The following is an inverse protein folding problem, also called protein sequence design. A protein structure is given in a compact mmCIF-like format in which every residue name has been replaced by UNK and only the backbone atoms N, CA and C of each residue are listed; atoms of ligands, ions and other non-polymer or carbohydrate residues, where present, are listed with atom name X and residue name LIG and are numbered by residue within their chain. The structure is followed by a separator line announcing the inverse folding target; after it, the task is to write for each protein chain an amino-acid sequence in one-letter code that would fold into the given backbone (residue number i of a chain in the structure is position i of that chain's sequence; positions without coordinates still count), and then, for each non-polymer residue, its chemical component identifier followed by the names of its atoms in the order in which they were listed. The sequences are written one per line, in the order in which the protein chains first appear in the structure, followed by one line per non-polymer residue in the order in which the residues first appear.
data_IF_063128364653
#
_entry.id   IF_063128364653
#
_cell.length_a   1.000
_cell.length_b   1.000
_cell.length_c   1.000
_cell.angle_alpha   90.00
_cell.angle_beta   90.00
_cell.angle_gamma   90.00
#
_symmetry.space_group_name_H-M   'P 1'
#
loop_
_entity.id
_entity.type
_entity.pdbx_description
1 polymer ?
#
# COMPACT_ATOMS: atom_id res chain seq x y z
N UNK A 1 4.55 -8.82 -3.61
CA UNK A 1 3.69 -7.17 -4.04
C UNK A 1 2.75 -7.95 -5.19
N UNK A 2 1.24 -7.35 -4.88
CA UNK A 2 0.35 -7.90 -5.64
C UNK A 2 0.16 -7.01 -6.87
N UNK A 3 1.14 -6.97 -7.49
CA UNK A 3 0.46 -6.40 -8.38
C UNK A 3 -0.20 -6.69 -9.82
N UNK A 4 -0.89 -6.13 -10.71
CA UNK A 4 -1.55 -7.10 -11.90
C UNK A 4 -0.89 -6.86 -12.71
N UNK A 5 -0.27 -7.72 -13.34
CA UNK A 5 0.59 -8.29 -13.95
C UNK A 5 0.34 -8.98 -15.39
N UNK A 6 -0.90 -9.85 -15.41
CA UNK A 6 -1.20 -10.18 -16.46
C UNK A 6 -2.93 -10.38 -16.54
N UNK A 7 -3.49 -9.98 -17.86
CA UNK A 7 -5.06 -10.81 -17.91
C UNK A 7 -5.25 -12.13 -19.00
N UNK A 8 -5.70 -12.92 -18.16
CA UNK A 8 -5.18 -14.53 -19.40
C UNK A 8 -7.21 -14.86 -19.73
N UNK A 9 -7.58 -15.23 -20.59
CA UNK A 9 -8.75 -15.60 -21.38
C UNK A 9 -9.09 -17.21 -20.81
N UNK A 10 -10.28 -17.50 -20.87
CA UNK A 10 -10.91 -19.07 -20.43
C UNK A 10 -9.76 -19.59 -21.19
N UNK A 11 -9.19 -19.36 -22.11
CA UNK A 11 -8.52 -20.56 -23.02
C UNK A 11 -6.58 -20.48 -22.56
N UNK A 12 -6.49 -19.55 -21.27
CA UNK A 12 -5.18 -19.59 -21.00
C UNK A 12 -4.63 -19.05 -22.12
N UNK A 13 -5.01 -18.26 -22.72
CA UNK A 13 -3.81 -17.11 -23.61
C UNK A 13 -3.74 -15.58 -23.08
N UNK A 14 -2.28 -14.83 -23.03
CA UNK A 14 -2.46 -13.74 -22.40
C UNK A 14 -3.05 -12.65 -23.25
N UNK A 15 -4.13 -11.72 -22.57
CA UNK A 15 -4.95 -11.01 -23.09
C UNK A 15 -4.43 -9.22 -22.91
N UNK A 16 -3.66 -9.23 -21.62
CA UNK A 16 -2.73 -8.25 -21.55
C UNK A 16 -1.63 -8.08 -20.73
N UNK A 17 -0.73 -7.45 -20.92
CA UNK A 17 0.63 -8.15 -19.99
C UNK A 17 1.10 -6.56 -20.12
N UNK A 18 1.67 -6.80 -18.22
CA UNK A 18 1.94 -5.13 -17.93
C UNK A 18 3.46 -5.14 -16.70
N UNK A 19 4.56 -5.28 -17.39
CA UNK A 19 5.70 -5.27 -16.38
C UNK A 19 5.50 -3.53 -15.46
N UNK A 20 5.94 -3.63 -14.53
CA UNK A 20 6.28 -2.60 -13.50
C UNK A 20 8.14 -2.39 -12.75
N UNK A 21 8.04 -1.56 -13.25
CA UNK A 21 9.48 -1.10 -11.94
C UNK A 21 9.23 -1.45 -10.91
N UNK A 22 10.17 -1.40 -10.05
CA UNK A 22 10.74 -1.75 -8.66
C UNK A 22 9.34 -0.50 -7.69
N UNK A 23 9.01 0.29 -8.49
CA UNK A 23 8.31 1.61 -7.39
C UNK A 23 6.95 1.96 -8.43
N UNK A 24 6.70 1.02 -9.56
CA UNK A 24 5.15 0.70 -9.75
C UNK A 24 5.36 1.53 -11.29
N UNK A 25 6.20 2.14 -11.65
CA UNK A 25 6.32 3.00 -13.23
C UNK A 25 6.11 1.57 -14.13
N UNK A 26 5.07 1.70 -15.01
CA UNK A 26 4.62 0.92 -16.12
C UNK A 26 5.50 0.84 -16.98
N UNK A 27 6.95 -0.11 -17.24
CA UNK A 27 7.91 -0.22 -18.30
C UNK A 27 7.19 -1.40 -19.33
N UNK A 28 6.07 -1.98 -19.26
CA UNK A 28 5.32 -1.99 -20.66
C UNK A 28 4.51 -2.59 -20.87
N UNK A 29 3.59 -2.18 -21.53
CA UNK A 29 1.88 -2.24 -21.80
C UNK A 29 1.75 -3.06 -22.87
N UNK A 30 1.13 -4.69 -23.19
CA UNK A 30 0.99 -4.90 -24.53
C UNK A 30 -0.61 -4.31 -24.72
N UNK A 31 -1.56 -3.79 -24.10
CA UNK A 31 -2.56 -3.67 -24.87
C UNK A 31 -2.93 -2.57 -23.55
N UNK A 32 -2.54 -1.37 -24.14
CA UNK A 32 -2.94 0.13 -23.52
C UNK A 32 -4.15 1.00 -23.70
N UNK A 33 -5.04 0.21 -24.59
CA UNK A 33 -6.48 0.51 -24.77
C UNK A 33 -7.58 -0.48 -23.60
N UNK A 34 -6.74 -1.23 -23.47
CA UNK A 34 -7.89 -1.92 -22.16
C UNK A 34 -7.18 -1.30 -20.97
N UNK A 35 -8.26 -0.55 -20.54
CA UNK A 35 -8.03 -0.08 -19.41
C UNK A 35 -8.54 -1.12 -17.97
N UNK A 36 -7.48 -1.35 -17.42
CA UNK A 36 -7.89 -2.10 -15.76
C UNK A 36 -7.69 -1.45 -14.58
N UNK A 37 -8.84 -1.30 -13.92
CA UNK A 37 -8.24 -0.12 -12.60
C UNK A 37 -7.32 -0.79 -11.73
N UNK A 38 -6.57 -1.93 -11.56
CA UNK A 38 -6.24 -2.52 -10.87
C UNK A 38 -4.34 -2.68 -11.69
N UNK A 39 -3.84 -2.22 -10.22
CA UNK A 39 -2.23 -1.63 -11.00
C UNK A 39 -1.33 -2.18 -9.80
N UNK A 40 -0.06 -1.37 -9.34
CA UNK A 40 0.83 -1.58 -8.78
C UNK A 40 0.47 -2.07 -7.24
N UNK A 41 0.46 -3.08 -6.57
CA UNK A 41 0.53 -3.60 -5.11
C UNK A 41 -0.78 -3.50 -4.69
N UNK A 42 -1.36 -3.96 -5.49
CA UNK A 42 -2.63 -4.33 -5.79
C UNK A 42 -3.85 -2.77 -5.67
N UNK A 43 -3.35 -1.69 -5.21
CA UNK A 43 -3.78 -0.18 -5.67
C UNK A 43 -4.83 -0.30 -7.13
N UNK A 44 -6.07 1.03 -6.39
CA UNK A 44 -6.98 1.44 -7.93
C UNK A 44 -5.92 2.43 -8.72
N UNK A 45 -5.40 2.23 -9.93
CA UNK A 45 -4.86 3.28 -11.01
C UNK A 45 -6.05 4.04 -11.25
N UNK A 46 -5.80 5.72 -11.15
CA UNK A 46 -6.33 6.74 -12.01
C UNK A 46 -5.88 6.89 -12.96
N UNK A 47 -6.73 6.52 -14.38
CA UNK A 47 -5.75 7.06 -15.52
C UNK A 47 -5.86 8.60 -15.69
N UNK A 48 -6.61 9.34 -15.18
CA UNK A 48 -6.04 10.96 -15.41
C UNK A 48 -5.40 11.51 -14.93
N UNK A 49 -4.64 10.85 -13.76
CA UNK A 49 -3.53 11.57 -12.63
C UNK A 49 -2.26 10.75 -12.70
N UNK A 50 -2.42 9.31 -13.17
CA UNK A 50 -1.50 8.28 -12.83
C UNK A 50 -1.40 7.70 -11.52
N UNK A 51 -1.57 8.34 -10.69
CA UNK A 51 -1.78 8.58 -9.07
C UNK A 51 -2.53 6.54 -8.71
N UNK A 52 -1.94 5.56 -8.14
CA UNK A 52 -2.05 4.77 -7.58
C UNK A 52 -2.80 4.84 -6.50
N UNK A 53 -4.28 4.65 -5.63
CA UNK A 53 -4.78 4.72 -5.00
C UNK A 53 -4.70 3.54 -3.75
N UNK A 54 -3.97 3.99 -2.54
CA UNK A 54 -4.01 2.35 -1.88
C UNK A 54 -4.62 2.67 -0.58
N UNK A 55 -5.99 2.68 -0.42
CA UNK A 55 -6.97 3.11 0.79
C UNK A 55 -7.11 4.29 0.63
N UNK A 56 -6.58 5.26 1.47
CA UNK A 56 -7.07 6.87 1.81
C UNK A 56 -6.04 7.75 1.77
N UNK A 57 -4.83 7.06 1.20
CA UNK A 57 -3.94 7.79 0.32
C UNK A 57 -3.45 7.61 -1.44
N UNK A 58 -3.16 8.45 -2.06
CA UNK A 58 -2.69 8.65 -2.87
C UNK A 58 -1.20 8.66 -3.62
N UNK A 59 -0.90 7.50 -3.97
CA UNK A 59 0.86 7.18 -4.17
C UNK A 59 0.73 7.68 -5.90
N UNK A 60 2.57 8.19 -5.79
CA UNK A 60 2.87 8.85 -7.43
C UNK A 60 4.42 7.59 -7.30
N UNK A 61 3.09 6.84 -8.47
CA UNK A 61 4.92 5.93 -9.02
C UNK A 61 6.09 6.84 -9.40
N UNK A 62 5.77 7.65 -10.02
CA UNK A 62 6.66 8.47 -10.98
C UNK A 62 7.61 9.05 -9.78
N UNK A 63 7.11 9.85 -8.52
CA UNK A 63 8.40 10.18 -7.56
C UNK A 63 8.11 9.06 -6.52
N UNK A 64 7.70 7.71 -6.77
CA UNK A 64 7.64 6.48 -5.82
C UNK A 64 7.58 6.79 -4.11
N UNK A 65 6.17 8.10 -4.37
CA UNK A 65 6.05 8.19 -2.63
C UNK A 65 4.61 9.03 -3.11
N UNK A 66 3.87 8.98 -1.82
CA UNK A 66 2.62 9.43 -0.98
C UNK A 66 2.28 10.92 -1.21
N UNK A 67 1.57 11.01 -1.97
CA UNK A 67 1.26 12.87 -2.28
C UNK A 67 0.91 13.36 -0.99
N UNK A 68 0.16 12.45 -0.25
CA UNK A 68 -0.55 13.07 1.12
C UNK A 68 0.28 12.24 2.57
N UNK A 69 0.49 13.15 3.51
CA UNK A 69 1.17 12.44 4.53
C UNK A 69 0.57 11.41 5.56
N UNK A 70 0.88 10.52 5.87
CA UNK A 70 0.46 9.49 6.43
C UNK A 70 -0.28 9.77 7.90
N UNK A 71 -2.03 9.87 7.79
CA UNK A 71 -2.66 10.11 9.02
C UNK A 71 -2.53 9.37 10.04
N UNK A 72 -1.57 8.32 10.61
CA UNK A 72 -0.98 7.59 11.38
C UNK A 72 -0.47 8.85 11.93
N UNK A 73 0.43 9.57 11.35
CA UNK A 73 1.88 10.48 11.45
C UNK A 73 3.01 9.67 12.06
N UNK A 74 3.34 8.34 11.95
CA UNK A 74 4.01 7.57 12.59
C UNK A 74 5.52 8.06 11.79
N UNK A 75 6.47 8.32 12.79
CA UNK A 75 7.97 8.44 12.94
C UNK A 75 8.62 7.57 12.46
N UNK A 76 8.41 6.54 13.21
CA UNK A 76 9.27 5.22 13.03
C UNK A 76 9.50 4.56 12.31
N UNK A 77 11.18 4.60 11.81
CA UNK A 77 11.70 4.09 10.37
C UNK A 77 12.30 5.27 10.05
N UNK A 78 12.57 5.55 8.82
CA UNK A 78 13.58 6.98 8.73
C UNK A 78 12.88 8.86 9.25
N UNK A 79 10.80 8.17 9.24
CA UNK A 79 10.75 9.65 9.90
C UNK A 79 9.70 10.31 8.78
N UNK A 80 10.17 9.43 7.73
CA UNK A 80 9.11 10.51 6.45
C UNK A 80 7.72 10.18 6.51
N UNK A 81 6.56 11.05 6.60
CA UNK A 81 5.48 11.17 6.18
C UNK A 81 4.90 10.40 4.66
N UNK A 82 5.82 10.70 4.07
CA UNK A 82 5.34 10.19 2.43
C UNK A 82 6.20 9.17 1.93
N UNK A 83 6.96 8.21 2.44
CA UNK A 83 7.42 7.32 2.41
C UNK A 83 6.81 6.10 2.04
N UNK A 84 6.92 5.13 1.30
CA UNK A 84 6.00 3.60 0.68
C UNK A 84 7.45 2.76 0.95
N UNK A 85 7.24 2.23 1.82
CA UNK A 85 7.80 1.39 2.35
C UNK A 85 8.83 1.28 3.25
N UNK A 86 9.41 2.65 3.51
CA UNK A 86 10.76 2.42 3.94
C UNK A 86 11.78 2.71 2.69
N UNK A 87 11.55 2.95 1.41
CA UNK A 87 12.42 2.83 0.34
C UNK A 87 12.54 1.46 -0.37
N UNK A 88 12.09 0.31 0.28
CA UNK A 88 12.07 -1.16 0.26
C UNK A 88 10.80 -1.42 -0.41
N UNK A 89 10.41 -1.36 -2.11
CA UNK A 89 9.07 -1.49 -2.44
C UNK A 89 9.13 -3.15 -3.12
N UNK A 90 9.85 -3.60 -2.75
CA UNK A 90 10.36 -5.15 -3.34
C UNK A 90 10.63 -6.03 -1.94
N UNK A 91 10.99 -5.97 -0.85
CA UNK A 91 10.62 -6.38 0.53
C UNK A 91 9.60 -6.12 1.18
N UNK A 92 8.82 -5.09 0.63
CA UNK A 92 7.92 -4.95 1.83
C UNK A 92 6.53 -4.00 0.91
N UNK A 93 5.33 -4.33 1.32
CA UNK A 93 3.98 -4.26 0.81
C UNK A 93 3.24 -3.09 2.10
N UNK A 94 3.01 -2.11 1.44
CA UNK A 94 2.28 -0.99 2.15
C UNK A 94 0.66 -1.54 1.37
N UNK A 95 -0.54 -2.15 2.09
CA UNK A 95 -1.26 -2.85 1.63
C UNK A 95 -2.59 -0.95 1.67
N UNK A 96 -2.42 -0.74 2.93
CA UNK A 96 -3.49 0.05 3.24
C UNK A 96 -2.77 1.48 3.34
N UNK A 97 -1.58 1.42 2.56
CA UNK A 97 -1.51 2.93 2.80
C UNK A 97 -1.07 3.71 4.73
N UNK A 98 -0.83 2.58 4.76
CA UNK A 98 -0.18 3.04 6.98
C UNK A 98 0.94 1.80 7.05
N UNK A 99 1.80 2.08 6.76
CA UNK A 99 2.98 1.14 6.66
C UNK A 99 3.25 0.82 8.51
N UNK A 100 3.00 -0.63 8.13
CA UNK A 100 3.91 -1.08 9.58
C UNK A 100 4.74 -2.87 9.23
N UNK A 101 5.80 -2.80 8.99
CA UNK A 101 6.87 -4.09 8.79
C UNK A 101 7.74 -4.32 10.11
N UNK A 102 7.32 -5.09 10.73
CA UNK A 102 8.12 -6.09 11.57
C UNK A 102 8.85 -6.72 11.19
N UNK A 103 10.07 -6.84 10.14
CA UNK A 103 11.24 -7.70 10.43
C UNK A 103 12.05 -8.47 11.29
N UNK A 104 11.52 -9.13 12.43
CA UNK A 104 12.55 -9.61 13.30
C UNK A 104 11.64 -10.20 14.77
N UNK A 105 11.70 -11.73 14.54
CA UNK A 105 11.39 -12.81 14.97
C UNK A 105 11.09 -14.22 14.95
N UNK A 106 11.11 -14.44 13.68
CA UNK A 106 11.50 -15.70 12.98
C UNK A 106 12.43 -16.55 13.80
N UNK A 107 13.41 -15.83 14.95
CA UNK A 107 14.76 -16.81 15.66
C UNK A 107 14.03 -16.36 17.24
N UNK A 108 13.73 -17.10 17.29
CA UNK A 108 13.50 -18.02 19.03
C UNK A 108 12.20 -17.02 19.65
N UNK A 109 11.47 -18.18 19.86
CA UNK A 109 10.49 -18.29 21.05
C UNK A 109 9.16 -17.46 20.46
N UNK A 110 8.36 -17.79 19.19
CA UNK A 110 7.25 -17.30 18.68
C UNK A 110 5.73 -17.88 19.75
N UNK A 111 5.44 -17.11 20.07
CA UNK A 111 3.61 -17.20 20.44
C UNK A 111 3.37 -16.17 21.95
N UNK A 112 4.24 -15.70 22.49
CA UNK A 112 3.57 -14.76 23.49
C UNK A 112 4.03 -13.14 23.26
N UNK A 113 4.54 -13.01 22.75
CA UNK A 113 4.80 -11.12 21.89
C UNK A 113 4.22 -10.89 21.08
N UNK A 114 3.42 -11.41 20.21
CA UNK A 114 2.28 -11.24 19.42
C UNK A 114 0.97 -11.23 20.02
N UNK A 115 0.28 -11.85 21.39
CA UNK A 115 -0.76 -11.75 22.07
C UNK A 115 -0.52 -10.14 22.46
N UNK A 116 0.33 -10.09 23.12
CA UNK A 116 0.53 -8.60 23.69
C UNK A 116 1.04 -7.47 22.96
N UNK A 117 1.69 -7.39 21.81
CA UNK A 117 1.33 -6.15 20.63
C UNK A 117 -0.12 -6.45 19.97
N UNK A 118 -0.84 -7.43 19.82
CA UNK A 118 -1.71 -7.20 19.67
C UNK A 118 -3.12 -6.70 20.28
N UNK A 119 -2.87 -7.04 21.73
CA UNK A 119 -3.74 -6.09 22.18
C UNK A 119 -3.42 -4.72 22.53
N UNK A 120 -2.24 -4.22 22.54
CA UNK A 120 -1.57 -3.39 22.53
C UNK A 120 -2.46 -2.50 21.14
N UNK A 121 -2.08 -2.73 20.19
CA UNK A 121 -2.51 -2.46 18.65
C UNK A 121 -4.12 -2.06 18.72
N UNK A 122 -4.52 -3.12 19.40
CA UNK A 122 -6.81 -3.38 19.43
C UNK A 122 -6.82 -1.93 20.11
N UNK A 123 -5.86 -1.97 21.69
CA UNK A 123 -6.39 -0.69 22.69
C UNK A 123 -5.90 0.83 21.67
N UNK A 124 -4.58 0.49 21.05
CA UNK A 124 -4.53 1.76 19.87
C UNK A 124 -5.30 2.90 19.13
N UNK A 125 -5.61 1.41 18.23
CA UNK A 125 -6.47 1.27 17.33
C UNK A 125 -8.09 2.09 17.82
N UNK A 126 -8.30 1.11 19.11
CA UNK A 126 -9.48 1.63 19.73
C UNK A 126 -9.52 3.19 19.80
N UNK A 127 -8.60 3.19 20.56
CA UNK A 127 -8.38 4.98 21.41
C UNK A 127 -8.74 5.81 19.97
N UNK A 128 -7.74 6.11 18.79
CA UNK A 128 -7.29 6.78 17.84
C UNK A 128 -9.12 6.71 17.15
N UNK A 129 -9.76 5.66 17.21
CA UNK A 129 -10.95 5.33 16.41
C UNK A 129 -12.13 6.24 17.69
N UNK A 130 -11.95 7.05 18.81
CA UNK A 130 -12.30 7.10 19.46
C UNK A 130 -12.52 8.50 19.57
N UNK A 131 -11.25 9.30 19.59
CA UNK A 131 -10.89 10.59 18.91
C UNK A 131 -11.63 10.86 17.40
N UNK A 132 -11.16 10.11 16.78
CA UNK A 132 -12.32 10.14 15.85
C UNK A 132 -13.49 10.60 15.48
N UNK A 133 -14.17 10.15 16.21
CA UNK A 133 -16.23 9.92 16.58
C UNK A 133 -16.22 11.47 17.15
N UNK A 134 -15.16 11.65 18.25
CA UNK A 134 -15.35 13.12 18.77
C UNK A 134 -15.07 14.41 17.91
N UNK A 135 -14.16 14.13 17.04
CA UNK A 135 -13.69 15.25 16.22
C UNK A 135 -13.83 15.02 14.78
N UNK A 136 -14.76 15.37 14.13
CA UNK A 136 -14.52 15.80 12.78
C UNK A 136 -15.59 15.33 12.31
N UNK A 137 -16.64 15.91 11.95
CA UNK A 137 -17.92 15.48 11.17
C UNK A 137 -17.06 15.93 9.50
N UNK A 138 -17.80 15.29 8.60
CA UNK A 138 -17.69 15.79 7.21
C UNK A 138 -16.15 15.55 6.34
N UNK A 139 -16.22 14.15 5.95
CA UNK A 139 -15.61 14.21 3.83
C UNK A 139 -16.85 13.97 3.94
N UNK A 140 -17.16 15.19 3.00
CA UNK A 140 -18.46 15.71 1.23
C UNK A 140 -16.86 15.47 0.58
#
# INVERSE_FOLDING_TARGET
MGSFRALINGAGSIVKHVDYDSFGNVLFDSLPELYIPLGFGGGIVDRATGLVQFGCRHYDPEVGRFISPDPAKDRRGDGDLYDYCVDDPVGRVDRNGRFFFLPLLAGIGGGAVMGLLGSWFAAKSADNMKEERTGKALCI
#
